data_IF_176487731103
#
_entry.id   IF_176487731103
#
_cell.length_a   1.000
_cell.length_b   1.000
_cell.length_c   1.000
_cell.angle_alpha   90.00
_cell.angle_beta   90.00
_cell.angle_gamma   90.00
#
_symmetry.space_group_name_H-M   'P 1'
#
loop_
_entity.id
_entity.type
_entity.pdbx_description
1 polymer ?
#
# COMPACT_ATOMS: atom_id res chain seq x y z
N UNK A 1 32.49 -3.95 78.96
CA UNK A 1 32.12 -4.81 77.77
C UNK A 1 30.55 -4.24 77.06
N UNK A 2 30.88 -3.77 76.32
CA UNK A 2 30.22 -3.13 75.15
C UNK A 2 29.32 -4.11 73.82
N UNK A 3 28.65 -4.43 73.71
CA UNK A 3 28.10 -5.85 72.61
C UNK A 3 28.46 -4.72 71.25
N UNK A 4 29.05 -5.81 70.17
CA UNK A 4 29.21 -5.73 68.69
C UNK A 4 27.55 -5.48 68.04
N UNK A 5 26.78 -4.59 67.35
CA UNK A 5 25.32 -5.26 66.68
C UNK A 5 26.31 -5.48 65.43
N UNK A 6 26.07 -6.96 64.96
CA UNK A 6 26.33 -6.98 63.29
C UNK A 6 25.50 -7.20 62.33
N UNK A 7 25.49 -6.19 61.11
CA UNK A 7 24.21 -5.75 60.50
C UNK A 7 24.28 -6.40 59.72
N UNK A 8 23.34 -7.56 59.39
CA UNK A 8 23.69 -8.26 58.12
C UNK A 8 22.77 -7.52 56.57
N UNK A 9 23.23 -7.19 55.70
CA UNK A 9 23.13 -6.41 54.49
C UNK A 9 22.75 -7.45 53.36
N UNK A 10 21.26 -7.71 53.37
CA UNK A 10 20.65 -8.20 52.79
C UNK A 10 20.30 -7.72 51.43
N UNK A 11 21.51 -8.23 50.17
CA UNK A 11 21.40 -7.89 49.03
C UNK A 11 20.22 -8.35 48.40
N UNK A 12 19.13 -7.58 47.81
CA UNK A 12 18.20 -8.28 46.85
C UNK A 12 18.75 -8.22 45.33
N UNK A 13 18.66 -9.47 44.68
CA UNK A 13 19.49 -9.58 43.69
C UNK A 13 17.94 -9.12 42.70
N UNK A 14 17.63 -8.56 41.83
CA UNK A 14 16.19 -7.96 41.14
C UNK A 14 17.36 -8.76 39.44
N UNK A 15 16.59 -9.77 39.60
CA UNK A 15 17.04 -10.70 38.29
C UNK A 15 16.29 -10.01 37.43
N UNK A 16 16.48 -8.84 36.27
CA UNK A 16 15.69 -8.65 35.04
C UNK A 16 15.63 -9.16 34.00
N UNK A 17 14.81 -10.33 34.10
CA UNK A 17 14.48 -11.46 32.49
C UNK A 17 14.22 -10.44 31.42
N UNK A 18 15.66 -10.71 30.67
CA UNK A 18 15.44 -9.73 29.67
C UNK A 18 14.25 -10.46 28.57
N UNK A 19 13.34 -9.43 28.23
CA UNK A 19 11.90 -10.37 27.59
C UNK A 19 12.67 -10.42 26.45
N UNK A 20 13.21 -11.26 25.60
CA UNK A 20 13.72 -11.26 24.35
C UNK A 20 12.88 -10.99 23.69
N UNK A 21 12.34 -9.57 22.78
CA UNK A 21 11.25 -9.41 21.88
C UNK A 21 11.90 -10.06 20.52
N UNK A 22 11.89 -11.24 20.42
CA UNK A 22 11.78 -11.65 19.23
C UNK A 22 11.08 -11.10 18.00
N UNK A 23 11.96 -10.12 17.60
CA UNK A 23 11.25 -9.42 16.41
C UNK A 23 11.11 -10.29 15.21
N UNK A 24 9.63 -10.52 14.90
CA UNK A 24 9.34 -11.17 13.37
C UNK A 24 10.52 -11.12 12.52
N UNK A 25 11.44 -11.57 12.30
CA UNK A 25 12.47 -11.51 10.76
C UNK A 25 11.81 -11.22 9.76
N UNK A 26 11.55 -10.44 8.97
CA UNK A 26 10.93 -10.06 8.03
C UNK A 26 11.70 -10.95 7.04
N UNK A 27 11.01 -11.32 5.77
CA UNK A 27 11.46 -11.93 5.04
C UNK A 27 11.67 -10.77 3.76
N UNK A 28 13.11 -10.94 3.21
CA UNK A 28 13.09 -9.64 2.13
C UNK A 28 13.80 -10.13 0.64
N UNK A 29 13.45 -11.19 1.14
CA UNK A 29 13.33 -11.75 -1.14
C UNK A 29 12.32 -12.54 -1.41
N UNK A 30 12.11 -12.02 -2.77
CA UNK A 30 10.61 -12.44 -2.70
C UNK A 30 10.20 -14.17 -3.03
N UNK A 31 11.31 -14.46 -3.18
CA UNK A 31 10.84 -16.47 -3.40
C UNK A 31 10.96 -16.60 -1.96
N UNK A 32 10.90 -15.80 -1.18
CA UNK A 32 10.53 -16.39 0.52
C UNK A 32 8.95 -16.02 0.77
N UNK A 33 8.50 -15.77 -0.16
CA UNK A 33 6.94 -15.33 0.41
C UNK A 33 6.32 -16.94 0.23
N UNK A 34 5.41 -16.52 0.87
CA UNK A 34 4.41 -17.74 0.92
C UNK A 34 3.63 -17.96 -0.15
N UNK A 35 3.33 -18.91 -0.85
CA UNK A 35 2.22 -18.98 -2.27
C UNK A 35 0.70 -18.64 -1.56
N UNK A 36 -0.34 -18.47 -2.05
CA UNK A 36 -1.16 -18.64 -2.07
C UNK A 36 -2.44 -17.14 -2.49
N UNK A 37 -3.34 -17.04 -1.68
CA UNK A 37 -4.34 -16.14 -1.61
C UNK A 37 -4.45 -15.15 -0.35
N UNK A 38 -4.32 -13.70 -1.03
CA UNK A 38 -4.44 -12.87 -0.03
C UNK A 38 -5.25 -11.81 0.21
N UNK A 39 -5.94 -11.23 1.22
CA UNK A 39 -6.85 -9.97 1.39
C UNK A 39 -6.12 -8.71 1.18
N UNK A 40 -6.27 -7.74 0.55
CA UNK A 40 -5.75 -6.12 0.87
C UNK A 40 -5.58 -5.96 2.47
N UNK A 41 -4.97 -5.64 3.07
CA UNK A 41 -4.94 -5.18 4.46
C UNK A 41 -5.25 -3.70 4.29
N UNK A 42 -6.56 -2.74 4.66
CA UNK A 42 -7.06 -1.82 4.39
C UNK A 42 -6.44 -0.43 4.91
N UNK A 43 -5.71 -0.79 6.26
CA UNK A 43 -5.38 0.39 7.25
C UNK A 43 -3.42 0.69 6.76
N UNK A 44 -3.13 -0.14 6.26
CA UNK A 44 -2.07 0.38 5.46
C UNK A 44 -1.41 0.20 4.16
N UNK A 45 -2.78 -0.27 3.56
CA UNK A 45 -2.95 -0.01 2.17
C UNK A 45 -2.92 1.60 1.93
N UNK A 46 -2.68 2.33 0.70
CA UNK A 46 -2.96 3.24 0.47
C UNK A 46 -2.11 3.43 -1.24
N UNK A 47 -3.20 4.22 -2.20
CA UNK A 47 -2.77 5.07 -3.08
C UNK A 47 -1.79 6.65 -2.73
N UNK A 48 -1.18 7.05 -2.82
CA UNK A 48 -0.38 8.34 -3.41
C UNK A 48 -0.47 8.51 -4.21
N UNK A 49 -1.25 10.08 -4.69
CA UNK A 49 -1.27 11.08 -6.09
C UNK A 49 0.05 11.70 -6.00
N UNK A 50 0.25 12.39 -7.15
CA UNK A 50 0.86 13.80 -7.47
C UNK A 50 0.79 14.31 -8.58
N UNK A 51 0.32 15.75 -8.54
CA UNK A 51 0.16 16.61 -9.76
C UNK A 51 1.29 17.89 -9.91
N UNK A 52 1.66 18.03 -10.94
CA UNK A 52 2.40 19.30 -10.92
C UNK A 52 1.08 20.34 -11.24
N UNK A 53 1.27 21.20 -10.11
CA UNK A 53 0.12 22.61 -9.64
C UNK A 53 0.73 23.59 -10.36
N UNK A 54 -0.36 24.54 -11.51
CA UNK A 54 0.65 25.45 -12.22
C UNK A 54 1.93 26.08 -12.48
N UNK A 55 2.69 24.82 -12.23
CA UNK A 55 3.88 24.70 -12.80
C UNK A 55 4.94 24.97 -11.73
N UNK A 56 4.15 25.24 -10.17
CA UNK A 56 4.86 25.82 -9.07
C UNK A 56 5.45 24.64 -7.77
N UNK A 57 4.00 23.86 -7.81
CA UNK A 57 4.55 23.01 -6.63
C UNK A 57 3.88 21.35 -7.26
N UNK A 58 4.70 20.48 -6.88
CA UNK A 58 3.74 19.00 -7.14
C UNK A 58 2.66 18.88 -5.90
N UNK A 59 1.66 19.37 -5.98
CA UNK A 59 0.29 18.74 -4.97
C UNK A 59 -0.01 17.24 -5.08
N UNK A 60 0.22 16.86 -3.64
CA UNK A 60 -0.38 15.54 -3.25
C UNK A 60 -1.52 15.32 -2.78
N UNK A 61 -2.42 14.31 -2.93
CA UNK A 61 -3.23 13.54 -1.99
C UNK A 61 -3.30 11.72 -1.90
N UNK A 62 -3.67 11.23 -1.48
CA UNK A 62 -4.08 9.87 -1.23
C UNK A 62 -5.51 9.53 -1.39
N UNK A 63 -5.65 8.35 -1.69
CA UNK A 63 -6.77 7.26 -1.49
C UNK A 63 -6.38 6.24 -0.59
N UNK A 64 -7.49 6.02 0.37
CA UNK A 64 -7.50 4.43 1.54
C UNK A 64 -8.75 3.69 1.00
N UNK A 65 -9.17 3.25 2.40
CA UNK A 65 -9.75 1.78 2.38
C UNK A 65 -10.07 0.98 1.03
N UNK A 66 -8.76 0.43 0.26
CA UNK A 66 -8.48 -0.18 -0.66
C UNK A 66 -8.99 -1.71 -0.17
N UNK A 67 -9.19 -2.27 -0.99
CA UNK A 67 -9.45 -3.66 -0.92
C UNK A 67 -9.67 -4.81 -2.34
N UNK A 68 -9.61 -5.79 -1.85
CA UNK A 68 -8.83 -6.98 -3.08
C UNK A 68 -8.27 -7.72 -2.96
N UNK A 69 -7.53 -8.81 -3.46
CA UNK A 69 -7.07 -10.07 -3.48
C UNK A 69 -5.86 -10.11 -4.37
N UNK A 70 -4.64 -10.79 -3.93
CA UNK A 70 -3.86 -11.15 -4.64
C UNK A 70 -3.22 -12.83 -4.73
N UNK A 71 -3.62 -13.43 -5.56
CA UNK A 71 -3.35 -15.01 -5.71
C UNK A 71 -2.08 -15.20 -6.03
N UNK A 72 -0.76 -15.03 -5.02
CA UNK A 72 0.67 -15.05 -5.12
C UNK A 72 1.12 -17.00 -5.78
N UNK A 73 1.49 -17.27 -7.08
CA UNK A 73 2.26 -18.29 -7.23
C UNK A 73 4.02 -17.75 -7.19
N UNK A 74 4.57 -18.12 -6.12
CA UNK A 74 5.65 -17.67 -6.18
C UNK A 74 7.22 -18.62 -6.90
N UNK A 75 6.99 -19.89 -7.39
CA UNK A 75 7.27 -21.18 -8.23
C UNK A 75 7.33 -20.42 -9.79
N UNK A 76 6.02 -19.61 -10.35
CA UNK A 76 5.41 -18.88 -11.61
C UNK A 76 5.42 -17.87 -11.03
N UNK A 77 5.55 -16.56 -10.71
CA UNK A 77 5.03 -15.40 -10.61
C UNK A 77 4.19 -14.70 -11.81
N UNK A 78 4.25 -15.74 -12.92
CA UNK A 78 3.31 -15.04 -14.03
C UNK A 78 1.76 -15.87 -13.92
N UNK A 79 1.61 -16.57 -13.52
CA UNK A 79 -0.13 -17.07 -12.66
C UNK A 79 -0.29 -16.84 -11.65
N UNK A 80 0.43 -15.52 -10.70
CA UNK A 80 -0.23 -14.28 -9.68
C UNK A 80 -0.97 -13.91 -10.37
N UNK A 81 -2.34 -13.44 -10.10
CA UNK A 81 -3.09 -12.58 -10.29
C UNK A 81 -3.35 -11.35 -8.86
N UNK A 82 -3.78 -10.17 -9.32
CA UNK A 82 -4.51 -8.80 -8.20
C UNK A 82 -5.73 -8.08 -9.61
N UNK A 83 -6.38 -8.25 -7.94
CA UNK A 83 -7.37 -7.85 -8.58
C UNK A 83 -7.49 -6.38 -6.96
N UNK A 84 -7.98 -5.19 -7.37
CA UNK A 84 -8.19 -4.20 -6.27
C UNK A 84 -8.93 -3.60 -6.53
N UNK A 85 -9.73 -2.66 -5.18
CA UNK A 85 -10.99 -1.84 -5.58
C UNK A 85 -10.83 -0.23 -4.67
N UNK A 86 -10.77 0.28 -5.10
CA UNK A 86 -10.71 1.59 -4.51
C UNK A 86 -11.54 2.74 -4.36
N UNK A 87 -12.35 3.29 -3.30
CA UNK A 87 -13.21 3.76 -3.61
C UNK A 87 -12.83 5.59 -3.58
N UNK A 88 -13.41 5.95 -4.53
CA UNK A 88 -13.21 7.31 -4.86
C UNK A 88 -13.59 7.91 -4.20
N UNK A 89 -14.56 8.19 -3.86
CA UNK A 89 -14.81 9.04 -2.17
C UNK A 89 -13.61 9.27 -0.88
N UNK A 90 -12.55 7.95 -0.66
CA UNK A 90 -11.41 8.13 0.07
C UNK A 90 -10.50 8.89 0.00
N UNK A 91 -10.80 9.76 -1.26
CA UNK A 91 -9.46 10.59 -1.78
C UNK A 91 -9.57 12.03 -0.38
N UNK A 92 -8.33 12.42 -0.07
CA UNK A 92 -8.19 12.97 1.12
C UNK A 92 -6.48 13.50 0.45
N UNK A 93 -6.68 15.31 0.76
CA UNK A 93 -5.81 16.09 0.35
C UNK A 93 -5.72 17.14 1.72
N UNK A 94 -4.98 18.07 2.09
CA UNK A 94 -4.47 18.81 3.07
C UNK A 94 -5.64 19.84 3.34
N UNK A 95 -6.54 19.77 2.20
CA UNK A 95 -7.74 20.49 2.06
C UNK A 95 -8.78 20.17 2.28
N UNK A 96 -9.73 19.97 2.99
CA UNK A 96 -11.08 19.40 3.19
C UNK A 96 -12.38 19.73 1.84
N UNK A 97 -12.05 21.24 2.01
CA UNK A 97 -12.62 21.87 0.77
C UNK A 97 -11.90 21.22 -0.88
N UNK A 98 -11.12 20.88 -0.82
CA UNK A 98 -10.23 20.40 -2.57
C UNK A 98 -10.79 19.02 -2.38
N UNK A 99 -11.06 18.13 -1.29
CA UNK A 99 -11.92 16.79 -1.15
C UNK A 99 -12.73 16.68 -1.36
N UNK A 100 -13.68 17.64 -0.77
CA UNK A 100 -15.10 17.53 -1.81
C UNK A 100 -14.90 18.11 -3.35
N UNK A 101 -14.25 19.01 -3.61
CA UNK A 101 -13.91 19.65 -4.99
C UNK A 101 -13.94 18.41 -5.89
N UNK A 102 -13.15 17.63 -5.55
CA UNK A 102 -12.64 16.19 -6.28
C UNK A 102 -13.29 15.03 -5.93
N UNK A 103 -14.50 15.03 -5.57
CA UNK A 103 -15.31 14.14 -5.56
C UNK A 103 -16.40 14.58 -6.60
N UNK A 104 -16.58 15.63 -7.12
CA UNK A 104 -17.50 16.43 -7.57
C UNK A 104 -17.21 16.04 -9.04
N UNK A 105 -18.32 16.14 -10.11
CA UNK A 105 -19.00 16.03 -11.23
C UNK A 105 -17.54 16.27 -12.30
N UNK A 106 -17.35 17.28 -11.78
CA UNK A 106 -15.94 18.38 -12.59
C UNK A 106 -14.57 17.17 -12.60
N UNK A 107 -14.38 16.00 -11.56
CA UNK A 107 -13.66 15.50 -11.24
C UNK A 107 -13.80 14.23 -11.27
N UNK A 108 -13.51 13.61 -10.46
CA UNK A 108 -13.88 11.97 -9.79
C UNK A 108 -15.05 11.71 -10.17
N UNK A 109 -16.37 12.83 -10.39
CA UNK A 109 -17.59 12.14 -9.68
C UNK A 109 -17.73 10.90 -9.29
N UNK A 110 -17.83 11.29 -7.88
CA UNK A 110 -18.01 9.61 -7.45
C UNK A 110 -19.52 9.33 -6.79
N UNK A 111 -20.64 9.88 -6.86
CA UNK A 111 -21.70 9.91 -7.31
C UNK A 111 -22.09 8.63 -8.43
N UNK A 112 -21.30 8.96 -9.55
CA UNK A 112 -21.91 7.96 -10.54
C UNK A 112 -20.91 6.94 -10.95
N UNK A 113 -19.26 7.45 -10.53
CA UNK A 113 -18.10 6.51 -10.59
C UNK A 113 -17.55 6.08 -9.08
N UNK A 114 -18.48 5.37 -8.16
CA UNK A 114 -17.82 5.90 -7.07
C UNK A 114 -16.31 4.76 -6.68
N UNK A 115 -15.98 4.33 -7.69
CA UNK A 115 -15.17 3.56 -7.46
C UNK A 115 -14.28 3.13 -8.18
N UNK A 116 -12.44 3.56 -8.41
CA UNK A 116 -12.07 2.72 -9.82
C UNK A 116 -11.16 1.20 -9.00
N UNK A 117 -10.97 0.83 -9.91
CA UNK A 117 -10.43 -0.48 -10.13
C UNK A 117 -9.67 -1.25 -11.03
N UNK A 118 -8.46 -1.66 -10.72
CA UNK A 118 -7.18 -2.27 -11.58
C UNK A 118 -7.35 -3.84 -11.07
N UNK A 119 -7.65 -4.60 -12.41
CA UNK A 119 -7.50 -6.16 -12.42
C UNK A 119 -6.25 -6.04 -13.26
N UNK A 120 -5.08 -7.18 -13.10
CA UNK A 120 -3.86 -7.67 -13.59
C UNK A 120 -4.22 -8.32 -15.05
N UNK A 121 -3.68 -8.51 -15.66
CA UNK A 121 -3.36 -9.06 -16.86
C UNK A 121 -2.47 -9.93 -17.15
N UNK A 122 -1.28 -9.32 -16.83
CA UNK A 122 0.01 -10.20 -17.26
C UNK A 122 1.17 -9.61 -15.53
N UNK A 123 1.64 -10.46 -14.90
CA UNK A 123 2.60 -10.08 -14.50
C UNK A 123 3.72 -11.02 -14.98
N UNK A 124 5.03 -9.97 -14.69
CA UNK A 124 6.25 -10.26 -15.61
C UNK A 124 7.53 -10.11 -14.26
N UNK A 125 8.21 -10.69 -13.90
CA UNK A 125 9.07 -11.01 -12.96
C UNK A 125 10.15 -10.01 -13.63
N UNK A 126 10.74 -8.44 -13.02
CA UNK A 126 11.93 -8.10 -13.85
C UNK A 126 13.47 -8.19 -12.87
N UNK A 127 13.10 -8.51 -12.01
CA UNK A 127 14.21 -8.70 -11.18
C UNK A 127 13.82 -9.75 -9.60
N UNK A 128 14.68 -9.88 -8.73
CA UNK A 128 14.88 -10.73 -7.55
C UNK A 128 13.33 -10.24 -7.01
N UNK A 129 13.52 -8.92 -6.39
CA UNK A 129 12.24 -8.28 -5.90
C UNK A 129 11.57 -7.47 -6.53
N UNK A 130 11.07 -7.75 -8.06
CA UNK A 130 10.77 -6.34 -8.51
C UNK A 130 9.92 -7.15 -9.86
N UNK A 131 8.65 -6.83 -10.21
CA UNK A 131 7.75 -7.10 -10.91
C UNK A 131 7.02 -5.83 -11.88
N UNK A 132 6.72 -6.37 -13.27
CA UNK A 132 6.22 -5.42 -13.72
C UNK A 132 4.45 -6.10 -14.30
N UNK A 133 3.52 -5.38 -13.38
CA UNK A 133 2.38 -6.06 -13.37
C UNK A 133 1.53 -5.12 -14.33
N UNK A 134 1.13 -5.62 -15.41
CA UNK A 134 0.49 -4.68 -16.41
C UNK A 134 -1.48 -5.47 -15.96
N UNK A 135 -1.97 -4.22 -16.40
CA UNK A 135 -3.63 -4.67 -16.18
C UNK A 135 -4.26 -3.94 -16.85
N UNK A 136 -5.84 -3.68 -16.42
CA UNK A 136 -6.93 -2.92 -16.71
C UNK A 136 -7.41 -1.96 -15.45
N UNK A 137 -6.76 -0.38 -16.02
CA UNK A 137 -7.18 -0.01 -14.61
C UNK A 137 -8.85 0.61 -15.32
N UNK A 138 -9.97 0.77 -14.54
CA UNK A 138 -11.16 1.57 -14.87
C UNK A 138 -11.01 2.72 -13.94
N UNK A 139 -11.27 3.75 -14.59
CA UNK A 139 -11.21 5.06 -13.44
C UNK A 139 -12.42 5.78 -14.20
N UNK A 140 -13.05 6.61 -13.58
CA UNK A 140 -14.41 7.63 -14.18
C UNK A 140 -15.19 6.80 -15.20
N UNK A 141 -15.64 5.57 -15.14
CA UNK A 141 -15.95 4.63 -15.42
C UNK A 141 -15.47 4.18 -17.53
N UNK A 142 -14.09 4.79 -17.58
CA UNK A 142 -13.29 4.49 -19.01
C UNK A 142 -12.19 3.36 -18.32
N UNK A 143 -12.12 2.44 -19.09
CA UNK A 143 -11.23 1.36 -18.65
C UNK A 143 -9.73 1.42 -19.50
N UNK A 144 -8.52 1.55 -18.92
CA UNK A 144 -7.37 1.43 -19.77
C UNK A 144 -6.02 0.40 -19.56
N UNK A 145 -5.49 -0.07 -20.44
CA UNK A 145 -4.01 -1.21 -20.35
C UNK A 145 -3.31 0.24 -19.13
N UNK A 146 -2.88 -0.28 -18.23
CA UNK A 146 -1.34 0.48 -17.41
C UNK A 146 -0.59 -0.57 -17.06
N UNK A 147 0.42 -0.24 -16.59
CA UNK A 147 1.83 -1.08 -16.19
C UNK A 147 2.10 -0.35 -14.77
N UNK A 148 2.28 -1.24 -13.79
CA UNK A 148 2.92 -0.68 -12.66
C UNK A 148 4.02 -1.43 -12.35
N UNK A 149 4.98 -0.69 -11.86
CA UNK A 149 6.54 -1.11 -11.17
C UNK A 149 6.28 -1.71 -10.14
N UNK A 150 6.43 -2.81 -10.11
CA UNK A 150 6.01 -3.46 -8.60
C UNK A 150 7.25 -3.67 -7.33
N UNK A 151 7.99 -3.65 -6.34
CA UNK A 151 8.95 -4.21 -6.01
C UNK A 151 8.51 -4.16 -4.14
N UNK A 152 8.96 -5.93 -3.77
CA UNK A 152 8.39 -6.63 -2.85
C UNK A 152 9.43 -5.71 -1.74
N UNK A 153 8.84 -5.61 -0.58
CA UNK A 153 9.60 -5.00 0.37
C UNK A 153 9.97 -5.79 1.04
N UNK A 154 9.03 -6.32 2.06
CA UNK A 154 8.92 -8.10 2.92
C UNK A 154 7.74 -8.33 3.41
N UNK A 155 7.80 -9.59 4.07
CA UNK A 155 6.81 -10.38 4.35
C UNK A 155 7.21 -11.28 5.92
N UNK A 156 6.22 -11.29 7.05
CA UNK A 156 6.33 -11.96 7.80
C UNK A 156 5.01 -12.00 9.04
N UNK A 157 4.92 -12.79 9.67
CA UNK A 157 4.00 -12.45 10.67
C UNK A 157 4.05 -11.34 11.40
N UNK A 158 2.46 -10.73 11.38
CA UNK A 158 2.76 -9.65 12.15
C UNK A 158 2.18 -9.68 13.58
N UNK A 159 3.44 -8.90 14.22
CA UNK A 159 3.87 -9.23 15.30
C UNK A 159 2.27 -8.70 16.60
N UNK A 160 1.39 -8.01 15.80
CA UNK A 160 0.16 -7.35 16.27
C UNK A 160 -1.11 -8.62 16.29
N UNK A 161 -1.39 -8.77 15.28
CA UNK A 161 -2.77 -9.63 14.70
C UNK A 161 -2.21 -11.31 14.65
N UNK A 162 -0.99 -11.59 14.45
CA UNK A 162 -0.63 -12.72 14.14
C UNK A 162 -0.59 -12.97 12.52
N UNK A 163 -0.98 -12.89 11.80
CA UNK A 163 -1.54 -12.59 9.88
C UNK A 163 -0.36 -12.70 9.41
N UNK A 164 0.26 -13.67 8.37
CA UNK A 164 1.25 -13.62 7.67
C UNK A 164 0.77 -12.26 6.63
N UNK A 165 1.80 -11.14 6.94
CA UNK A 165 1.75 -10.03 5.92
C UNK A 165 2.50 -10.12 4.78
N UNK A 166 2.41 -9.82 3.53
CA UNK A 166 3.41 -9.00 2.80
C UNK A 166 2.92 -8.19 2.04
N UNK A 167 4.33 -6.94 2.08
CA UNK A 167 4.25 -5.70 1.36
C UNK A 167 5.01 -5.13 0.30
N UNK A 168 4.20 -4.77 -0.63
CA UNK A 168 4.87 -4.29 -1.56
C UNK A 168 4.25 -2.53 -1.87
N UNK A 169 5.69 -1.94 -2.85
CA UNK A 169 5.29 -0.97 -3.43
C UNK A 169 4.99 -0.85 -5.03
N UNK A 170 4.15 0.05 -5.46
CA UNK A 170 4.27 -0.19 -6.98
C UNK A 170 4.15 1.17 -7.31
N UNK A 171 4.50 1.55 -8.42
CA UNK A 171 5.33 2.95 -9.37
C UNK A 171 4.37 2.93 -10.74
N UNK A 172 3.53 4.23 -11.04
CA UNK A 172 3.15 4.21 -12.19
C UNK A 172 2.79 5.61 -12.68
N UNK A 173 2.57 6.31 -13.98
CA UNK A 173 1.82 7.46 -14.22
C UNK A 173 0.95 7.69 -15.49
N UNK A 174 -0.13 8.27 -14.71
CA UNK A 174 -1.17 7.94 -15.94
C UNK A 174 -1.40 8.91 -16.12
N UNK A 175 -2.62 8.99 -17.54
CA UNK A 175 -2.91 10.65 -18.02
C UNK A 175 -4.34 10.81 -17.47
N UNK A 176 -4.49 11.73 -16.85
CA UNK A 176 -5.69 11.41 -16.32
C UNK A 176 -7.34 12.04 -17.00
N UNK A 177 -6.75 12.38 -18.09
CA UNK A 177 -7.34 12.76 -19.47
C UNK A 177 -8.15 11.69 -20.33
N UNK A 178 -7.20 11.04 -19.98
CA UNK A 178 -7.32 9.03 -21.11
C UNK A 178 -8.56 8.87 -20.03
N UNK A 179 -9.16 9.19 -19.05
CA UNK A 179 -10.19 8.70 -18.15
C UNK A 179 -11.08 10.25 -18.18
N UNK A 180 -10.95 10.91 -19.26
CA UNK A 180 -12.01 11.72 -18.94
C UNK A 180 -11.85 12.80 -18.03
N UNK A 181 -11.26 12.56 -17.02
CA UNK A 181 -10.54 14.02 -15.91
C UNK A 181 -9.53 15.26 -17.05
N UNK A 182 -10.60 15.95 -17.72
CA UNK A 182 -9.56 17.00 -17.98
C UNK A 182 -9.65 18.87 -17.29
N UNK A 183 -10.25 18.53 -16.33
CA UNK A 183 -10.30 20.18 -15.23
C UNK A 183 -9.07 20.50 -15.34
N UNK A 184 -8.99 21.84 -15.91
CA UNK A 184 -7.49 22.30 -15.63
C UNK A 184 -6.50 22.11 -16.28
N UNK A 185 -6.71 21.14 -17.31
CA UNK A 185 -5.27 20.69 -18.33
C UNK A 185 -5.38 21.86 -19.02
N UNK A 186 -3.84 22.13 -19.51
CA UNK A 186 -2.76 21.83 -18.67
C UNK A 186 -1.95 22.69 -17.47
N UNK A 187 -2.76 23.74 -17.17
CA UNK A 187 -2.33 24.35 -15.93
C UNK A 187 -2.40 23.21 -14.36
N UNK A 188 -2.88 22.49 -14.37
CA UNK A 188 -2.91 21.27 -13.59
C UNK A 188 -2.61 20.51 -14.32
N UNK A 189 -1.11 19.63 -14.32
CA UNK A 189 -1.13 18.32 -15.18
C UNK A 189 -1.94 17.61 -15.60
N UNK A 190 -1.91 16.93 -16.76
CA UNK A 190 -2.26 16.09 -17.08
C UNK A 190 -1.86 14.44 -16.88
N UNK A 191 -0.55 14.60 -16.47
CA UNK A 191 0.03 13.75 -16.00
C UNK A 191 0.00 13.34 -14.33
N UNK A 192 -0.23 12.06 -14.23
CA UNK A 192 -0.12 12.28 -12.52
C UNK A 192 0.23 11.07 -12.20
N UNK A 193 1.59 11.10 -11.20
CA UNK A 193 2.37 9.83 -10.64
C UNK A 193 1.63 9.39 -9.34
N UNK A 194 1.25 7.92 -9.63
CA UNK A 194 1.09 7.19 -8.46
C UNK A 194 1.71 6.57 -7.86
N UNK A 195 1.77 6.51 -6.50
CA UNK A 195 3.01 5.72 -5.63
C UNK A 195 1.71 4.69 -4.58
N UNK A 196 1.95 3.43 -4.68
CA UNK A 196 0.99 2.68 -3.74
C UNK A 196 2.06 1.94 -2.74
N UNK A 197 1.34 1.79 -1.37
CA UNK A 197 2.18 1.15 -0.33
C UNK A 197 0.74 0.05 -0.41
N UNK A 198 1.17 -1.32 -0.70
CA UNK A 198 -0.19 -2.49 -0.49
C UNK A 198 0.74 -3.05 0.19
N UNK A 199 -0.38 -3.40 1.63
CA UNK A 199 0.05 -4.75 2.52
C UNK A 199 -1.40 -6.05 2.24
N UNK A 200 -0.88 -6.92 2.44
CA UNK A 200 -1.80 -8.31 2.20
C UNK A 200 -1.76 -9.42 3.10
N UNK A 201 -2.54 -9.70 3.69
CA UNK A 201 -2.72 -10.71 4.65
C UNK A 201 -3.38 -12.58 3.80
N UNK A 202 -2.38 -13.13 4.18
CA UNK A 202 -2.71 -14.46 4.11
C UNK A 202 -3.91 -14.73 4.79
N UNK A 203 -4.60 -15.43 3.47
CA UNK A 203 -5.88 -16.02 3.75
C UNK A 203 -5.39 -17.56 4.74
N UNK A 204 -6.38 -17.73 5.52
CA UNK A 204 -6.35 -19.01 6.28
C UNK A 204 -6.83 -20.18 5.30
#
# INVERSE_FOLDING_TARGET
>A
MKPFISLAATAFFLSFTAVDMASAEAVTHAEQIQAGSYDVEPYHTQVAFSVLHFGFTYYQGIFSQISGRLDLDTQNPAKSSLAVTIPVASVLTTSSKLDDELKGDQWFDSAKFPEARFVSTQIHQTGKNEAMVTGNLTLHGITKPEILKVRFVGAGINPLDKKYTAGFEGDTTIKRSDFGIKTYVPYVSDNVTLHIAGAFEKRS
#
